data_IF_706435627863
#
_entry.id   IF_706435627863
#
_cell.length_a   1.000
_cell.length_b   1.000
_cell.length_c   1.000
_cell.angle_alpha   90.00
_cell.angle_beta   90.00
_cell.angle_gamma   90.00
#
_symmetry.space_group_name_H-M   'P 1'
#
loop_
_entity.id
_entity.type
_entity.pdbx_description
1 polymer ?
#
# COMPACT_ATOMS: atom_id res chain seq x y z
N UNK A 1 20.78 8.89 6.12
CA UNK A 1 19.74 9.89 5.27
C UNK A 1 18.54 9.82 6.70
N UNK A 2 17.91 10.74 6.20
CA UNK A 2 16.97 12.10 6.36
C UNK A 2 15.91 10.69 6.69
N UNK A 3 14.88 10.05 7.40
CA UNK A 3 13.88 9.44 7.13
C UNK A 3 12.74 9.51 7.49
N UNK A 4 12.94 11.41 6.85
CA UNK A 4 11.06 12.17 6.76
C UNK A 4 10.92 12.74 8.35
N UNK A 5 11.50 12.08 9.42
CA UNK A 5 11.34 12.71 10.78
C UNK A 5 11.69 14.18 10.95
N UNK A 6 12.87 14.65 10.34
CA UNK A 6 13.62 15.86 10.55
C UNK A 6 12.62 16.86 9.57
N UNK A 7 12.44 16.20 8.74
CA UNK A 7 11.56 16.95 6.93
C UNK A 7 10.06 17.83 7.68
N UNK A 8 9.85 16.46 9.06
CA UNK A 8 8.37 16.64 9.08
C UNK A 8 8.55 17.43 10.75
N UNK A 9 9.44 17.73 11.28
CA UNK A 9 10.39 18.48 12.28
C UNK A 9 10.22 19.67 11.67
N UNK A 10 10.80 20.14 11.00
CA UNK A 10 10.74 21.43 10.03
C UNK A 10 9.47 21.84 9.55
N UNK A 11 8.54 21.13 8.95
CA UNK A 11 7.08 21.65 8.67
C UNK A 11 6.35 21.98 10.59
N UNK A 12 6.09 21.18 11.11
CA UNK A 12 6.03 21.54 12.48
C UNK A 12 6.02 22.55 13.03
N UNK A 13 7.52 23.42 12.63
CA UNK A 13 8.35 24.14 13.24
C UNK A 13 7.88 25.85 11.89
N UNK A 14 7.15 25.46 10.70
CA UNK A 14 6.54 26.64 10.17
C UNK A 14 7.22 26.58 8.54
N UNK A 15 8.66 25.20 8.53
CA UNK A 15 8.83 25.57 7.06
C UNK A 15 8.04 24.25 5.99
N UNK A 16 7.39 25.19 5.26
CA UNK A 16 6.95 24.12 4.06
C UNK A 16 7.91 23.18 3.37
N UNK A 17 8.89 23.32 2.87
CA UNK A 17 9.60 22.48 2.71
C UNK A 17 9.67 21.19 3.24
N UNK A 18 9.60 21.08 4.27
CA UNK A 18 9.92 19.58 5.18
C UNK A 18 9.22 19.26 4.54
N UNK A 19 7.29 19.69 4.67
CA UNK A 19 6.32 18.76 3.48
C UNK A 19 6.40 18.46 2.56
N UNK A 20 7.11 19.31 1.35
CA UNK A 20 7.31 19.09 0.51
C UNK A 20 8.30 17.64 0.32
N UNK A 21 9.15 17.63 1.03
CA UNK A 21 10.37 16.84 0.65
C UNK A 21 9.73 15.42 1.08
N UNK A 22 8.65 15.24 2.45
CA UNK A 22 8.09 13.85 2.88
C UNK A 22 7.52 13.68 1.08
N UNK A 23 6.25 14.63 0.68
CA UNK A 23 5.84 14.48 -0.59
C UNK A 23 6.12 13.47 -1.69
N UNK A 24 7.69 14.56 -2.00
CA UNK A 24 8.19 13.82 -2.63
C UNK A 24 8.86 12.51 -2.88
N UNK A 25 8.98 12.41 -1.42
CA UNK A 25 10.01 11.13 -0.84
C UNK A 25 9.15 10.20 -0.74
N UNK A 26 8.07 10.56 -0.50
CA UNK A 26 6.69 9.10 -0.45
C UNK A 26 5.88 9.02 -1.40
N UNK A 27 5.24 9.66 -1.88
CA UNK A 27 4.27 9.68 -2.47
C UNK A 27 4.11 8.55 -3.24
N UNK A 28 5.12 8.16 -4.24
CA UNK A 28 5.14 7.09 -5.41
C UNK A 28 4.81 6.02 -4.32
N UNK A 29 5.98 5.28 -3.51
CA UNK A 29 5.44 4.40 -2.79
C UNK A 29 4.15 4.08 -2.09
N UNK A 30 3.74 5.03 -1.37
CA UNK A 30 2.56 4.86 -0.62
C UNK A 30 1.35 4.42 -1.70
N UNK A 31 1.10 5.84 -2.59
CA UNK A 31 -0.09 5.31 -4.08
C UNK A 31 0.23 3.98 -4.49
N UNK A 32 1.43 3.26 -4.69
CA UNK A 32 1.08 2.22 -5.03
C UNK A 32 1.19 1.00 -4.02
N UNK A 33 1.66 1.27 -2.65
CA UNK A 33 1.11 0.11 -1.59
C UNK A 33 -0.24 0.36 -1.18
N UNK A 34 -1.15 1.95 -1.24
CA UNK A 34 -2.86 2.32 -1.39
C UNK A 34 -3.43 1.22 -2.58
N UNK A 35 -2.91 1.32 -3.72
CA UNK A 35 -3.03 0.80 -4.64
C UNK A 35 -3.33 -1.07 -4.31
N UNK A 36 -2.36 -1.80 -4.26
CA UNK A 36 -2.26 -2.86 -3.20
C UNK A 36 -3.30 -3.26 -2.71
N UNK A 37 -3.94 -2.43 -1.85
CA UNK A 37 -5.26 -2.55 -0.69
C UNK A 37 -6.61 -2.37 -1.93
N UNK A 38 -6.74 -1.32 -2.38
CA UNK A 38 -7.98 -0.50 -3.22
C UNK A 38 -7.77 -1.11 -4.61
N UNK A 39 -7.33 -1.91 -5.15
CA UNK A 39 -7.29 -2.23 -6.79
C UNK A 39 -7.48 -1.19 -7.97
N UNK A 40 -7.24 0.39 -7.31
CA UNK A 40 -7.73 1.61 -7.82
C UNK A 40 -6.99 2.41 -7.76
N UNK A 41 -6.19 2.76 -9.00
CA UNK A 41 -5.01 3.81 -8.67
C UNK A 41 -5.57 5.27 -8.93
N UNK A 42 -6.75 6.11 -9.74
CA UNK A 42 -7.35 6.90 -8.81
C UNK A 42 -7.75 6.88 -7.30
N UNK A 43 -8.34 5.88 -6.95
CA UNK A 43 -8.74 5.65 -5.55
C UNK A 43 -7.33 5.69 -4.36
N UNK A 44 -6.42 5.15 -5.05
CA UNK A 44 -5.14 5.31 -4.06
C UNK A 44 -4.79 6.61 -4.24
N UNK A 45 -4.47 6.99 -5.77
CA UNK A 45 -4.19 8.48 -5.52
C UNK A 45 -4.73 9.52 -4.36
N UNK A 46 -6.24 9.38 -4.75
CA UNK A 46 -7.12 10.19 -4.15
C UNK A 46 -6.54 10.24 -2.36
N UNK A 47 -6.14 8.25 -2.02
CA UNK A 47 -6.16 8.17 -0.52
C UNK A 47 -4.72 8.81 -0.28
N UNK A 48 -3.59 8.89 -0.90
CA UNK A 48 -2.29 9.15 -0.69
C UNK A 48 -2.26 11.08 -0.40
N UNK A 49 -3.44 11.47 -1.55
CA UNK A 49 -3.49 12.92 -1.00
C UNK A 49 -4.08 13.34 0.07
N UNK A 50 -5.00 12.71 0.17
CA UNK A 50 -5.85 12.88 1.65
C UNK A 50 -4.68 12.33 2.82
N UNK A 51 -3.75 11.28 2.57
CA UNK A 51 -2.80 11.36 3.83
C UNK A 51 -1.96 12.48 4.18
N UNK A 52 -1.07 13.00 2.80
CA UNK A 52 -0.36 14.19 2.95
C UNK A 52 -1.72 15.26 3.78
N UNK A 53 -2.59 15.95 2.98
CA UNK A 53 -3.69 16.94 3.83
C UNK A 53 -4.05 16.88 4.91
N UNK A 54 -3.89 15.32 5.50
CA UNK A 54 -4.47 15.06 6.95
C UNK A 54 -3.57 15.40 7.77
N UNK A 55 -1.49 15.07 7.14
CA UNK A 55 -0.43 16.06 7.67
C UNK A 55 -0.21 17.74 8.09
N UNK A 56 -0.88 17.67 6.76
CA UNK A 56 -1.05 19.64 6.53
C UNK A 56 -1.40 20.35 7.67
N UNK A 57 -3.19 19.59 7.20
CA UNK A 57 -4.42 20.39 8.45
C UNK A 57 -4.07 19.54 9.66
N UNK A 58 -4.22 18.44 9.94
CA UNK A 58 -4.12 18.21 11.87
C UNK A 58 -2.56 18.26 11.99
N UNK A 59 -1.62 18.39 11.22
CA UNK A 59 -0.57 18.35 12.10
C UNK A 59 0.05 17.15 13.12
N UNK A 60 -0.43 15.88 13.20
CA UNK A 60 -0.35 14.80 13.96
C UNK A 60 0.75 14.65 14.89
N UNK A 61 0.66 14.77 16.06
CA UNK A 61 2.07 14.28 16.27
C UNK A 61 2.62 13.15 16.05
N UNK A 62 3.79 13.09 15.85
CA UNK A 62 4.62 11.78 15.51
C UNK A 62 5.40 11.34 16.92
N UNK A 63 5.51 10.78 17.62
CA UNK A 63 5.75 9.51 18.92
C UNK A 63 7.12 8.96 18.64
N UNK A 64 7.82 9.03 17.49
CA UNK A 64 9.36 8.22 17.33
C UNK A 64 8.99 6.68 17.56
N UNK A 65 7.78 5.97 17.99
CA UNK A 65 8.02 4.46 18.18
C UNK A 65 8.01 3.92 17.05
N UNK A 66 8.03 4.10 15.83
CA UNK A 66 8.20 3.77 14.91
C UNK A 66 9.09 4.48 13.63
N UNK A 67 9.61 3.53 12.81
CA UNK A 67 10.07 4.76 11.51
C UNK A 67 9.12 5.98 10.84
N UNK A 68 9.22 6.40 11.00
CA UNK A 68 8.49 7.78 9.83
C UNK A 68 7.63 7.68 9.17
N UNK A 69 8.12 7.20 8.21
CA UNK A 69 7.87 5.93 7.27
C UNK A 69 6.47 4.87 7.41
N UNK A 70 6.98 4.27 8.42
CA UNK A 70 6.33 3.38 8.98
C UNK A 70 4.63 4.03 9.55
N UNK A 71 4.90 4.90 10.49
CA UNK A 71 3.95 5.81 10.88
C UNK A 71 3.01 6.37 9.39
N UNK A 72 3.56 7.18 8.50
CA UNK A 72 2.90 7.67 7.43
C UNK A 72 2.17 6.66 6.61
N UNK A 73 2.60 5.45 6.55
CA UNK A 73 1.97 4.58 6.11
C UNK A 73 0.63 3.63 6.70
N UNK A 74 0.79 3.85 7.94
CA UNK A 74 -0.09 3.69 8.69
C UNK A 74 -1.35 4.64 8.58
N UNK A 75 -0.93 5.62 9.11
CA UNK A 75 -1.94 6.73 8.69
C UNK A 75 -3.01 6.61 6.98
N UNK A 76 -1.94 6.33 5.69
CA UNK A 76 -2.38 6.42 5.07
C UNK A 76 -3.43 4.70 4.69
N UNK A 77 -3.05 3.85 5.24
CA UNK A 77 -4.13 2.78 5.04
C UNK A 77 -5.12 2.81 6.44
N UNK A 78 -4.99 3.57 7.26
CA UNK A 78 -6.50 4.04 8.08
C UNK A 78 -7.60 4.91 7.52
N UNK A 79 -6.66 5.56 6.23
CA UNK A 79 -7.68 6.77 5.76
C UNK A 79 -8.44 5.87 4.33
N UNK A 80 -7.75 5.42 4.25
CA UNK A 80 -8.13 3.97 2.75
C UNK A 80 -9.31 3.23 3.55
N UNK A 81 -9.05 2.54 4.72
CA UNK A 81 -9.88 1.67 5.40
C UNK A 81 -11.31 2.23 5.81
N UNK A 82 -11.08 3.08 6.39
CA UNK A 82 -12.49 3.97 6.62
C UNK A 82 -13.34 4.71 5.52
N UNK A 83 -12.73 4.85 4.36
CA UNK A 83 -13.12 5.01 2.96
C UNK A 83 -13.93 3.99 2.63
N UNK A 84 -13.04 2.63 2.31
CA UNK A 84 -14.04 1.55 1.99
C UNK A 84 -14.98 0.97 2.82
N UNK A 85 -14.85 1.25 4.43
CA UNK A 85 -16.15 1.07 5.00
C UNK A 85 -17.42 2.09 4.85
N UNK A 86 -16.94 3.29 4.59
CA UNK A 86 -18.02 4.25 4.05
C UNK A 86 -18.70 3.88 2.67
N UNK A 87 -18.30 3.44 1.93
CA UNK A 87 -18.40 3.19 0.21
C UNK A 87 -19.45 1.52 0.78
N UNK A 88 -18.80 0.72 1.51
CA UNK A 88 -19.59 -0.13 1.77
C UNK A 88 -21.14 -0.22 2.78
N UNK A 89 -21.30 0.80 3.71
CA UNK A 89 -22.19 1.26 4.07
C UNK A 89 -23.32 2.73 3.06
N UNK A 90 -22.75 2.76 2.68
CA UNK A 90 -23.26 3.33 1.32
C UNK A 90 -24.08 2.74 0.27
N UNK A 91 -23.53 1.31 -0.22
CA UNK A 91 -23.60 0.09 -0.97
C UNK A 91 -25.10 -0.41 0.03
N UNK A 92 -26.20 -0.11 -0.22
CA UNK A 92 -27.44 -0.53 -0.01
C UNK A 92 -28.48 -1.72 -0.83
N UNK A 93 -27.23 -1.42 -1.60
CA UNK A 93 -27.82 -2.76 -3.02
C UNK A 93 -27.14 -3.70 -2.17
N UNK A 94 -27.72 -5.23 -2.64
CA UNK A 94 -26.76 -6.72 -2.19
C UNK A 94 -25.80 -6.70 -2.79
N UNK A 95 -24.27 -6.89 -2.85
CA UNK A 95 -23.21 -6.80 -3.87
C UNK A 95 -23.38 -7.75 -4.41
N UNK A 96 -24.23 -8.49 -5.14
CA UNK A 96 -23.68 -9.66 -6.35
C UNK A 96 -22.76 -9.06 -7.03
N UNK A 97 -21.14 -9.61 -6.74
CA UNK A 97 -20.09 -9.42 -7.25
C UNK A 97 -20.24 -8.22 -8.10
N UNK A 98 -19.68 -6.85 -7.91
CA UNK A 98 -19.16 -5.95 -8.35
C UNK A 98 -17.53 -6.49 -9.04
N UNK A 99 -17.75 -6.71 -10.01
CA UNK A 99 -16.57 -7.05 -10.62
C UNK A 99 -15.67 -5.06 -10.70
N UNK A 100 -15.00 -5.43 -9.64
CA UNK A 100 -14.47 -4.08 -10.19
C UNK A 100 -13.64 -4.20 -11.40
N UNK A 101 -14.34 -3.42 -12.04
CA UNK A 101 -14.10 -3.04 -13.58
C UNK A 101 -12.44 -2.66 -13.58
N UNK A 102 -11.40 -3.12 -14.17
CA UNK A 102 -9.62 -3.35 -13.79
C UNK A 102 -9.85 -2.31 -15.12
N UNK A 103 -10.33 -1.09 -15.17
CA UNK A 103 -9.67 -0.20 -16.00
C UNK A 103 -8.03 -0.30 -16.64
N UNK A 104 -8.09 -1.43 -17.72
CA UNK A 104 -7.28 -1.70 -18.16
C UNK A 104 -5.83 -0.70 -19.05
N UNK A 105 -6.32 0.17 -18.57
CA UNK A 105 -5.73 1.35 -19.25
C UNK A 105 -4.78 2.11 -17.94
N UNK A 106 -4.30 1.13 -17.42
CA UNK A 106 -3.28 1.48 -16.51
C UNK A 106 -1.97 1.77 -16.57
N UNK A 107 -1.69 3.38 -16.01
CA UNK A 107 -0.15 3.65 -16.26
C UNK A 107 0.71 2.42 -15.80
N UNK A 108 0.44 1.40 -15.13
CA UNK A 108 0.98 0.84 -14.79
C UNK A 108 1.91 -0.45 -15.91
N UNK A 109 1.01 -0.17 -17.39
CA UNK A 109 1.58 -0.60 -18.30
C UNK A 109 3.03 -0.10 -18.81
N UNK A 110 3.07 1.08 -18.67
CA UNK A 110 4.39 1.64 -19.30
C UNK A 110 5.64 1.45 -18.42
N UNK A 111 5.55 1.27 -17.00
CA UNK A 111 6.50 0.57 -16.10
C UNK A 111 6.99 -0.86 -16.79
N UNK A 112 5.91 -2.08 -16.99
CA UNK A 112 6.20 -3.42 -16.80
C UNK A 112 6.78 -3.84 -18.39
N UNK A 113 8.42 -3.39 -18.70
CA UNK A 113 8.62 -3.79 -20.11
C UNK A 113 8.96 -5.43 -20.23
N UNK A 114 8.54 -6.28 -19.04
CA UNK A 114 8.52 -7.79 -19.62
C UNK A 114 7.62 -8.49 -19.39
N UNK A 115 7.25 -9.63 -19.99
CA UNK A 115 5.97 -10.79 -19.70
C UNK A 115 5.97 -11.30 -18.44
N UNK A 116 7.12 -11.65 -18.03
CA UNK A 116 7.30 -11.95 -16.78
C UNK A 116 6.78 -11.11 -15.20
N UNK A 117 7.01 -10.14 -15.40
CA UNK A 117 6.90 -8.72 -14.80
C UNK A 117 5.22 -8.87 -14.68
N UNK A 118 4.66 -8.84 -16.01
CA UNK A 118 3.20 -8.32 -16.39
C UNK A 118 2.74 -9.78 -15.66
N UNK A 119 3.20 -11.20 -16.21
CA UNK A 119 2.51 -11.91 -14.90
C UNK A 119 2.39 -11.91 -13.54
N UNK A 120 3.65 -11.54 -13.16
CA UNK A 120 3.75 -11.32 -11.45
C UNK A 120 2.77 -10.53 -11.18
N UNK A 121 2.57 -9.43 -11.71
CA UNK A 121 1.31 -8.08 -11.52
C UNK A 121 -0.09 -8.73 -11.43
N UNK A 122 -0.37 -9.21 -12.43
CA UNK A 122 -1.70 -9.87 -12.57
C UNK A 122 -1.90 -11.12 -11.64
N UNK A 123 -0.78 -12.20 -11.38
CA UNK A 123 -0.93 -13.00 -10.26
C UNK A 123 -1.22 -12.22 -8.85
N UNK A 124 -0.27 -11.18 -8.80
CA UNK A 124 -0.69 -10.40 -7.79
C UNK A 124 -2.04 -9.72 -7.19
N UNK A 125 -2.55 -9.22 -8.89
CA UNK A 125 -3.84 -8.59 -8.36
C UNK A 125 -5.09 -10.05 -8.28
N UNK A 126 -5.05 -10.77 -8.41
CA UNK A 126 -5.66 -11.92 -8.37
C UNK A 126 -5.97 -12.37 -6.67
N UNK A 127 -5.00 -12.23 -5.55
CA UNK A 127 -4.67 -12.21 -4.62
C UNK A 127 -5.55 -11.41 -3.82
N UNK A 128 -6.44 -12.14 -2.16
CA UNK A 128 -6.94 -11.32 -1.09
C UNK A 128 -6.35 -10.16 -0.74
N UNK A 129 -7.19 -9.03 -0.58
CA UNK A 129 -6.47 -8.27 -0.05
C UNK A 129 -5.34 -7.77 0.76
N UNK A 130 -5.40 -8.63 1.95
CA UNK A 130 -4.63 -8.76 3.01
C UNK A 130 -3.07 -9.53 2.32
N UNK A 131 -3.39 -10.24 1.65
CA UNK A 131 -2.49 -10.78 1.24
C UNK A 131 -1.30 -10.12 0.07
N UNK A 132 -1.98 -9.02 -0.92
CA UNK A 132 -1.23 -8.30 -1.70
C UNK A 132 -0.48 -7.39 -0.50
N UNK A 133 -1.40 -6.73 0.19
CA UNK A 133 -1.11 -5.60 0.75
C UNK A 133 0.23 -6.24 1.69
N UNK A 134 0.39 -7.54 2.55
CA UNK A 134 1.35 -7.77 3.06
C UNK A 134 2.72 -8.13 2.40
N UNK A 135 2.54 -8.50 1.27
CA UNK A 135 3.57 -9.20 -0.06
C UNK A 135 3.90 -7.69 -0.44
N UNK A 136 3.57 -6.74 -0.73
CA UNK A 136 3.85 -5.55 -0.97
C UNK A 136 4.61 -4.61 -0.02
N UNK A 137 4.24 -4.54 1.42
CA UNK A 137 5.00 -3.66 2.26
C UNK A 137 6.56 -4.79 2.29
N UNK A 138 6.17 -6.01 2.27
CA UNK A 138 7.56 -6.46 2.84
C UNK A 138 8.62 -6.48 1.86
N UNK A 139 7.75 -7.19 0.35
CA UNK A 139 8.94 -7.05 -0.40
C UNK A 139 9.47 -6.18 -1.58
N UNK A 140 8.32 -4.80 -1.45
CA UNK A 140 8.61 -3.82 -2.44
C UNK A 140 9.03 -2.61 -1.36
N UNK A 141 8.70 -2.47 -0.29
CA UNK A 141 8.58 -1.34 0.47
C UNK A 141 9.41 -1.89 1.40
N UNK A 142 10.13 -2.95 1.82
CA UNK A 142 11.65 -3.02 2.62
C UNK A 142 10.68 -3.44 3.95
N UNK A 143 10.11 -3.06 4.05
CA UNK A 143 9.40 -3.27 6.07
C UNK A 143 9.25 -4.41 6.71
N UNK A 144 9.73 -4.00 7.82
CA UNK A 144 9.73 -5.54 8.70
C UNK A 144 8.23 -6.30 8.89
N UNK A 145 8.99 -7.28 9.54
CA UNK A 145 7.45 -7.80 10.25
C UNK A 145 6.75 -7.11 10.87
N UNK A 146 7.56 -6.46 12.17
CA UNK A 146 6.84 -5.63 13.14
C UNK A 146 6.09 -4.25 12.94
N UNK A 147 7.32 -3.72 11.68
CA UNK A 147 6.75 -2.16 11.19
C UNK A 147 5.15 -2.80 10.47
N UNK A 148 5.18 -4.06 9.40
CA UNK A 148 4.20 -4.01 8.37
C UNK A 148 2.75 -4.44 9.47
N UNK A 149 3.29 -5.63 10.85
CA UNK A 149 1.89 -5.58 11.92
C UNK A 149 1.79 -3.97 12.21
N UNK A 150 2.09 -3.35 12.82
CA UNK A 150 2.10 -1.67 12.98
C UNK A 150 0.85 -0.95 11.78
N UNK A 151 1.54 -1.16 10.61
CA UNK A 151 0.60 -0.44 9.36
C UNK A 151 -0.72 -1.07 9.14
N UNK A 152 -0.57 -2.80 9.00
CA UNK A 152 -1.69 -3.19 8.72
C UNK A 152 -2.66 -3.66 9.96
N UNK A 153 -2.63 -2.90 11.44
CA UNK A 153 -2.91 -3.31 12.83
C UNK A 153 -3.08 -4.72 13.18
N UNK A 154 -2.03 -5.43 12.78
CA UNK A 154 -2.39 -6.86 13.60
C UNK A 154 -1.37 -7.10 14.39
N UNK A 155 -1.01 -8.47 15.01
CA UNK A 155 -0.46 -9.05 15.43
C UNK A 155 1.06 -9.11 14.94
N UNK A 156 2.18 -9.83 14.95
CA UNK A 156 3.14 -10.20 14.53
C UNK A 156 3.05 -11.70 14.33
N UNK A 157 2.60 -12.25 15.50
CA UNK A 157 2.11 -13.58 14.21
C UNK A 157 1.20 -13.66 13.10
N UNK A 158 0.26 -13.15 12.98
CA UNK A 158 -0.82 -13.03 12.31
C UNK A 158 -0.04 -12.52 11.07
N UNK A 159 1.23 -11.58 10.90
CA UNK A 159 1.93 -11.39 9.88
C UNK A 159 2.39 -12.44 9.15
N UNK A 160 3.33 -12.68 10.28
CA UNK A 160 4.11 -14.16 9.94
C UNK A 160 3.36 -15.51 9.24
N UNK A 161 2.08 -15.64 9.66
CA UNK A 161 0.67 -16.18 9.35
C UNK A 161 0.46 -16.02 7.54
N UNK A 162 0.31 -14.76 7.22
CA UNK A 162 -0.11 -14.20 5.97
C UNK A 162 0.95 -14.02 5.19
N UNK A 163 2.05 -13.77 5.53
CA UNK A 163 3.31 -14.03 4.69
C UNK A 163 3.80 -15.68 4.46
N UNK A 164 3.18 -16.46 4.94
CA UNK A 164 3.84 -17.76 4.90
C UNK A 164 2.38 -18.06 3.84
N UNK A 165 1.03 -17.81 4.07
CA UNK A 165 0.09 -18.05 3.20
C UNK A 165 -0.01 -17.16 2.24
N UNK A 166 0.35 -15.79 2.27
CA UNK A 166 0.47 -15.37 0.67
C UNK A 166 1.32 -15.59 -0.20
N UNK A 167 2.71 -15.95 0.09
CA UNK A 167 3.73 -16.74 -0.97
C UNK A 167 2.99 -17.87 -1.49
N UNK A 168 2.41 -18.76 -0.64
CA UNK A 168 1.79 -19.88 -1.26
C UNK A 168 0.93 -19.92 -1.91
N UNK A 169 -0.05 -18.77 -2.18
CA UNK A 169 -1.21 -18.29 -2.95
C UNK A 169 -0.67 -17.59 -4.29
N UNK A 170 0.45 -16.80 -4.48
CA UNK A 170 1.17 -16.27 -5.06
C UNK A 170 1.87 -17.21 -5.69
N UNK A 171 2.36 -18.23 -5.41
CA UNK A 171 3.23 -19.39 -6.05
C UNK A 171 2.19 -20.11 -6.66
N UNK A 172 0.91 -20.62 -6.22
CA UNK A 172 -0.09 -21.10 -6.82
C UNK A 172 -1.03 -20.32 -8.50
N UNK A 173 -0.47 -19.02 -7.64
CA UNK A 173 -1.33 -18.14 -9.45
C UNK A 173 -0.38 -18.30 -10.30
N UNK A 174 1.10 -17.99 -10.16
CA UNK A 174 2.10 -17.92 -11.22
C UNK A 174 2.48 -19.33 -11.64
N UNK A 175 2.07 -20.00 -11.61
CA UNK A 175 2.23 -21.53 -11.95
C UNK A 175 0.80 -22.00 -12.35
N UNK A 176 -0.13 -21.30 -12.09
CA UNK A 176 -1.25 -21.26 -13.12
C UNK A 176 -1.61 -20.42 -14.18
N UNK A 177 -0.64 -19.11 -13.99
CA UNK A 177 -0.29 -18.61 -15.12
C UNK A 177 0.80 -18.94 -16.49
N UNK A 178 1.74 -20.22 -16.16
CA UNK A 178 2.54 -20.97 -17.08
C UNK A 178 4.08 -19.77 -16.87
N UNK A 179 4.02 -19.35 -15.69
CA UNK A 179 5.12 -18.58 -14.88
C UNK A 179 5.99 -19.76 -14.62
N UNK A 180 7.23 -19.81 -15.75
CA UNK A 180 8.71 -20.82 -15.42
C UNK A 180 9.67 -20.22 -14.35
N UNK A 181 9.51 -21.00 -13.46
CA UNK A 181 10.60 -20.53 -12.43
C UNK A 181 12.02 -20.55 -13.09
N UNK A 182 13.05 -19.90 -13.65
CA UNK A 182 14.36 -19.91 -13.31
C UNK A 182 15.15 -20.53 -12.10
N UNK A 183 15.85 -22.08 -12.55
CA UNK A 183 16.11 -22.62 -11.24
C UNK A 183 17.46 -22.43 -11.11
N UNK A 184 17.52 -21.18 -10.13
CA UNK A 184 18.80 -20.82 -9.74
C UNK A 184 20.12 -21.47 -9.27
#
# INVERSE_FOLDING_TARGET
MDNGESSYRRFLAGDNEGLYEIICTYQTGLILYLNSYVQNIHTAEDMAESTFVELMIKRPKFSCKSSFKTWLYAIGRNITAKHLRKLKKLSVVPLESQEYLTDEKNVENEYIKSEQKRLVHQALHSLKPDYRQVLYLIYFEGFTKEETALIMKKRERQIKDLIYNSRKALKTELERRGFEYEEL
#
